data_IF_664517590744
#
_entry.id   IF_664517590744
#
_cell.length_a   1.000
_cell.length_b   1.000
_cell.length_c   1.000
_cell.angle_alpha   90.00
_cell.angle_beta   90.00
_cell.angle_gamma   90.00
#
_symmetry.space_group_name_H-M   'P 1'
#
loop_
_entity.id
_entity.type
_entity.pdbx_description
1 polymer ?
#
# COMPACT_ATOMS: atom_id res chain seq x y z
N UNK A 1 0.65 6.49 -9.63
CA UNK A 1 2.02 7.07 -10.68
C UNK A 1 2.32 7.78 -11.48
N UNK A 2 3.74 8.16 -11.45
CA UNK A 2 3.27 9.35 -12.23
C UNK A 2 5.41 9.59 -13.07
N UNK A 3 5.44 9.39 -13.91
CA UNK A 3 6.65 9.41 -14.39
C UNK A 3 6.99 10.81 -14.94
N UNK A 4 7.98 11.19 -14.87
CA UNK A 4 8.99 12.72 -15.11
C UNK A 4 9.84 12.40 -16.32
N UNK A 5 9.77 13.21 -17.41
CA UNK A 5 10.83 12.85 -18.19
C UNK A 5 12.06 13.68 -18.05
N UNK A 6 12.25 14.42 -17.45
CA UNK A 6 13.43 15.59 -16.69
C UNK A 6 12.87 15.00 -14.83
N UNK A 7 14.84 14.12 -14.63
CA UNK A 7 14.98 13.96 -13.20
C UNK A 7 14.95 15.56 -12.16
N UNK A 8 14.99 16.47 -13.07
CA UNK A 8 15.32 18.22 -11.90
C UNK A 8 13.77 18.60 -11.92
N UNK A 9 12.59 17.78 -12.26
CA UNK A 9 11.45 17.94 -12.18
C UNK A 9 10.54 17.13 -10.75
N UNK A 10 11.66 16.26 -10.55
CA UNK A 10 11.56 15.03 -9.06
C UNK A 10 11.13 15.99 -7.80
N UNK A 11 12.15 16.95 -7.60
CA UNK A 11 12.19 17.91 -6.13
C UNK A 11 10.93 18.51 -6.50
N UNK A 12 10.25 19.16 -7.21
CA UNK A 12 9.55 20.10 -7.10
C UNK A 12 7.88 19.68 -7.49
N UNK A 13 7.70 18.15 -7.75
CA UNK A 13 6.90 17.69 -8.08
C UNK A 13 6.50 16.67 -5.86
N UNK A 14 7.61 16.91 -5.00
CA UNK A 14 7.70 16.29 -4.00
C UNK A 14 7.00 17.11 -3.35
N UNK A 15 7.55 18.81 -3.30
CA UNK A 15 7.38 19.81 -2.55
C UNK A 15 5.71 19.77 -2.77
N UNK A 16 4.66 19.45 -3.85
CA UNK A 16 3.70 20.02 -3.90
C UNK A 16 2.75 19.29 -2.92
N UNK A 17 3.73 17.89 -2.05
CA UNK A 17 3.06 17.44 -1.02
C UNK A 17 2.51 18.13 -0.24
N UNK A 18 1.27 17.91 0.07
CA UNK A 18 0.23 18.77 1.39
C UNK A 18 -0.74 20.07 0.26
N UNK A 19 -0.47 20.30 -0.47
CA UNK A 19 -1.12 21.30 -1.73
C UNK A 19 -2.15 20.79 -2.11
N UNK A 20 -3.64 21.02 -2.00
CA UNK A 20 -4.66 21.36 -2.47
C UNK A 20 -4.77 20.62 -4.10
N UNK A 21 -5.21 19.76 -4.43
CA UNK A 21 -5.43 19.02 -5.73
C UNK A 21 -6.98 18.83 -5.37
N UNK A 22 -7.97 20.08 -6.26
CA UNK A 22 -9.53 19.58 -6.18
C UNK A 22 -9.74 19.64 -4.89
N UNK A 23 -9.37 20.45 -3.97
CA UNK A 23 -10.13 20.98 -2.16
C UNK A 23 -9.26 19.39 -1.83
N UNK A 24 -9.11 18.71 -2.19
CA UNK A 24 -8.23 17.63 -1.46
C UNK A 24 -6.45 17.30 -1.37
N UNK A 25 -6.43 17.58 -0.19
CA UNK A 25 -4.37 17.39 -0.12
C UNK A 25 -3.78 16.23 -0.71
N UNK A 26 -3.00 16.58 -1.66
CA UNK A 26 -2.19 15.51 -2.10
C UNK A 26 -1.11 14.79 -1.82
N UNK A 27 -0.63 13.91 -1.28
CA UNK A 27 0.51 13.36 -0.88
C UNK A 27 1.69 12.89 -2.01
N UNK A 28 2.90 13.20 -2.29
CA UNK A 28 3.70 12.99 -3.37
C UNK A 28 5.27 12.24 -2.79
N UNK A 29 5.60 11.15 -3.00
CA UNK A 29 6.58 10.12 -2.26
C UNK A 29 7.56 9.48 -3.45
N UNK A 30 8.74 9.63 -3.69
CA UNK A 30 9.69 8.97 -4.03
C UNK A 30 9.11 7.28 -4.47
N UNK A 31 8.84 6.73 -5.57
CA UNK A 31 8.65 5.63 -6.18
C UNK A 31 9.47 4.51 -5.78
N UNK A 32 8.79 3.30 -4.43
CA UNK A 32 9.52 2.45 -4.02
C UNK A 32 9.71 1.07 -5.33
N UNK A 33 9.12 1.35 -6.30
CA UNK A 33 8.43 0.11 -7.15
C UNK A 33 9.77 -1.01 -7.64
N UNK A 34 10.98 -0.63 -7.06
CA UNK A 34 12.45 -1.94 -6.80
C UNK A 34 12.05 -2.47 -5.95
N UNK A 35 11.64 -2.07 -4.88
CA UNK A 35 11.43 -3.06 -3.52
C UNK A 35 10.17 -3.97 -3.75
N UNK A 36 8.96 -3.58 -4.28
CA UNK A 36 7.80 -4.41 -4.34
C UNK A 36 8.32 -5.21 -5.64
N UNK A 37 9.19 -5.30 -6.66
CA UNK A 37 9.50 -6.63 -7.26
C UNK A 37 10.49 -7.57 -6.80
N UNK A 38 11.19 -6.90 -6.14
CA UNK A 38 12.34 -8.19 -5.24
C UNK A 38 11.33 -8.81 -4.27
N UNK A 39 10.24 -8.15 -3.32
CA UNK A 39 9.58 -8.97 -2.31
C UNK A 39 8.92 -9.62 -3.15
N UNK A 40 8.42 -9.57 -4.48
CA UNK A 40 7.49 -10.74 -4.94
C UNK A 40 7.98 -11.96 -5.65
N UNK A 41 9.24 -11.60 -6.07
CA UNK A 41 10.69 -12.46 -6.65
C UNK A 41 10.89 -13.73 -5.33
N UNK A 42 11.55 -12.70 -4.17
CA UNK A 42 12.07 -13.61 -2.91
C UNK A 42 10.56 -14.34 -2.37
N UNK A 43 9.40 -14.01 -2.61
CA UNK A 43 8.77 -15.15 -1.87
C UNK A 43 8.63 -16.28 -3.26
N UNK A 44 8.73 -16.13 -4.07
CA UNK A 44 9.02 -17.12 -5.13
C UNK A 44 10.41 -18.52 -4.87
N UNK A 45 11.29 -17.39 -4.09
CA UNK A 45 12.55 -18.28 -4.08
C UNK A 45 13.03 -19.09 -2.73
N UNK A 46 12.17 -19.02 -1.79
CA UNK A 46 12.59 -18.99 0.01
C UNK A 46 11.86 -20.56 0.10
N UNK A 47 12.61 -21.51 0.88
CA UNK A 47 11.73 -22.97 1.80
C UNK A 47 10.74 -22.64 2.38
N UNK A 48 9.68 -23.24 2.01
CA UNK A 48 8.66 -23.54 2.92
C UNK A 48 6.94 -23.46 2.84
N UNK A 49 6.98 -23.64 1.83
CA UNK A 49 5.54 -24.26 0.94
C UNK A 49 3.96 -23.50 1.86
N UNK A 50 4.21 -22.68 2.34
CA UNK A 50 2.89 -22.18 3.34
C UNK A 50 2.57 -20.82 2.99
N UNK A 51 3.83 -19.42 2.90
CA UNK A 51 3.78 -18.28 2.83
C UNK A 51 3.80 -17.78 1.77
N UNK A 52 3.37 -17.84 0.71
CA UNK A 52 3.34 -16.96 -0.31
C UNK A 52 1.97 -15.45 -0.08
N UNK A 53 1.86 -14.44 -0.67
CA UNK A 53 1.10 -13.40 -0.78
C UNK A 53 -0.35 -13.92 -0.98
N UNK A 54 -0.71 -15.32 -1.27
CA UNK A 54 -2.09 -15.66 -1.31
C UNK A 54 -2.15 -16.95 0.33
N UNK A 55 -1.40 -16.79 0.88
CA UNK A 55 -1.72 -17.60 2.22
C UNK A 55 -2.29 -16.72 3.13
N UNK A 56 -3.35 -17.72 4.02
CA UNK A 56 -4.02 -17.56 4.95
C UNK A 56 -3.76 -16.81 5.84
N UNK A 57 -2.06 -16.51 6.16
CA UNK A 57 -1.98 -15.72 7.55
C UNK A 57 -1.40 -14.46 6.86
N UNK A 58 -1.26 -14.09 5.56
CA UNK A 58 -1.07 -12.89 4.85
C UNK A 58 -2.04 -12.28 4.69
N UNK A 59 -3.25 -12.26 4.61
CA UNK A 59 -4.81 -11.94 4.56
C UNK A 59 -5.13 -11.33 5.82
N UNK A 60 -4.86 -12.37 6.87
CA UNK A 60 -5.84 -12.08 8.18
C UNK A 60 -5.62 -10.24 8.41
N UNK A 61 -7.02 -9.98 8.52
CA UNK A 61 -7.13 -8.23 8.91
C UNK A 61 -7.29 -8.59 10.35
N UNK A 62 -7.01 -7.31 11.32
CA UNK A 62 -7.44 -7.13 12.68
C UNK A 62 -8.51 -6.04 12.97
N UNK A 63 -9.75 -6.26 13.00
CA UNK A 63 -10.31 -5.44 12.68
C UNK A 63 -11.06 -4.74 14.44
N UNK A 64 -10.39 -3.81 15.49
CA UNK A 64 -10.70 -2.96 16.66
C UNK A 64 -11.82 -2.16 17.04
N UNK A 65 -11.96 -2.07 17.99
CA UNK A 65 -12.48 -0.91 18.38
C UNK A 65 -14.08 -0.66 17.78
N UNK A 66 -14.91 -2.08 17.67
CA UNK A 66 -16.15 -1.88 16.90
C UNK A 66 -17.28 -1.79 18.14
N UNK A 67 -18.38 -1.05 18.03
CA UNK A 67 -19.39 -0.84 18.82
C UNK A 67 -19.67 -1.89 19.32
N UNK A 68 -20.07 -1.33 20.87
CA UNK A 68 -20.92 -2.65 21.41
C UNK A 68 -22.42 -3.17 20.37
N UNK A 69 -23.02 -2.17 19.88
CA UNK A 69 -24.18 -2.98 19.03
C UNK A 69 -24.03 -3.89 17.99
N UNK A 70 -22.34 -4.33 17.44
CA UNK A 70 -22.70 -4.22 16.13
C UNK A 70 -22.47 -5.54 16.12
N UNK A 71 -23.34 -6.36 14.96
CA UNK A 71 -23.21 -7.55 14.82
C UNK A 71 -22.26 -8.38 13.54
N UNK A 72 -22.49 -10.12 14.07
CA UNK A 72 -21.62 -10.61 13.17
C UNK A 72 -21.92 -10.63 12.08
N UNK A 73 -23.10 -10.82 11.22
CA UNK A 73 -23.43 -10.57 10.38
C UNK A 73 -23.02 -9.37 9.31
N UNK A 74 -22.92 -8.18 10.56
CA UNK A 74 -22.63 -6.85 9.73
C UNK A 74 -21.07 -7.34 9.63
N UNK A 75 -20.24 -7.62 10.04
CA UNK A 75 -18.43 -8.19 10.51
C UNK A 75 -18.29 -8.60 9.18
N UNK A 76 -19.23 -9.56 8.62
CA UNK A 76 -19.07 -10.86 7.45
C UNK A 76 -19.75 -10.26 6.08
N UNK A 77 -20.70 -9.40 6.16
CA UNK A 77 -21.05 -8.45 4.59
C UNK A 77 -19.91 -7.51 4.33
#
# INVERSE_FOLDING_TARGET
YVEFYDAMSVPMAIALSGQPLFGQPVMVKPSEAEKNLVQSTASAAGAGGLAGPYSAFARKLYVGNLHFNMTEDQLRQ
#
